data_IF_742983219130
#
_entry.id   IF_742983219130
#
_cell.length_a   1.000
_cell.length_b   1.000
_cell.length_c   1.000
_cell.angle_alpha   90.00
_cell.angle_beta   90.00
_cell.angle_gamma   90.00
#
_symmetry.space_group_name_H-M   'P 1'
#
loop_
_entity.id
_entity.type
_entity.pdbx_description
1 polymer ?
#
# COMPACT_ATOMS: atom_id res chain seq x y z
N UNK A 1 8.31 -17.93 -35.43
CA UNK A 1 7.59 -18.35 -34.22
C UNK A 1 8.25 -17.86 -32.93
N UNK A 2 9.88 -18.31 -33.02
CA UNK A 2 10.59 -18.02 -32.26
C UNK A 2 10.85 -16.40 -31.17
N UNK A 3 10.40 -15.49 -32.19
CA UNK A 3 10.36 -14.03 -31.73
C UNK A 3 9.11 -13.79 -30.39
N UNK A 4 8.29 -14.31 -31.32
CA UNK A 4 6.23 -14.17 -30.05
C UNK A 4 6.74 -15.06 -29.02
N UNK A 5 7.61 -16.05 -29.01
CA UNK A 5 7.93 -16.76 -27.62
C UNK A 5 8.74 -16.17 -26.72
N UNK A 6 10.10 -15.04 -27.65
CA UNK A 6 10.81 -14.55 -26.88
C UNK A 6 10.50 -13.37 -26.04
N UNK A 7 9.08 -12.91 -26.44
CA UNK A 7 8.39 -11.53 -25.91
C UNK A 7 7.43 -11.94 -25.13
N UNK A 8 7.09 -13.22 -25.60
CA UNK A 8 6.53 -13.33 -24.23
C UNK A 8 6.88 -13.71 -23.18
N UNK A 9 8.01 -14.69 -23.13
CA UNK A 9 9.27 -14.67 -21.91
C UNK A 9 9.66 -13.38 -21.39
N UNK A 10 9.74 -12.68 -22.45
CA UNK A 10 10.76 -11.23 -21.71
C UNK A 10 9.30 -10.43 -21.21
N UNK A 11 8.42 -10.37 -21.03
CA UNK A 11 7.29 -9.70 -20.86
C UNK A 11 6.63 -10.54 -19.36
N UNK A 12 6.91 -11.72 -19.22
CA UNK A 12 6.67 -12.72 -17.64
C UNK A 12 8.22 -12.08 -16.93
N UNK A 13 9.10 -12.32 -17.33
CA UNK A 13 10.07 -11.60 -17.00
C UNK A 13 9.88 -10.52 -16.04
N UNK A 14 9.67 -9.29 -16.50
CA UNK A 14 9.23 -8.01 -16.82
C UNK A 14 8.31 -7.92 -15.59
N UNK A 15 7.07 -9.02 -15.86
CA UNK A 15 6.25 -9.03 -14.67
C UNK A 15 6.49 -9.64 -13.19
N UNK A 16 7.65 -10.59 -13.50
CA UNK A 16 7.90 -10.86 -12.26
C UNK A 16 8.81 -9.86 -11.67
N UNK A 17 9.53 -8.99 -11.93
CA UNK A 17 10.52 -8.27 -11.55
C UNK A 17 9.63 -6.94 -11.22
N UNK A 18 8.51 -6.43 -11.75
CA UNK A 18 7.34 -5.35 -11.09
C UNK A 18 6.60 -6.01 -10.01
N UNK A 19 5.97 -7.39 -9.99
CA UNK A 19 5.56 -7.99 -8.70
C UNK A 19 6.58 -7.76 -7.51
N UNK A 20 7.49 -8.66 -7.57
CA UNK A 20 8.71 -8.92 -6.55
C UNK A 20 9.02 -7.16 -6.09
N UNK A 21 9.45 -6.01 -6.80
CA UNK A 21 9.27 -5.15 -6.42
C UNK A 21 8.27 -4.23 -5.95
N UNK A 22 7.06 -4.66 -5.64
CA UNK A 22 6.08 -4.22 -5.61
C UNK A 22 6.03 -4.62 -4.48
N UNK A 23 6.39 -6.17 -3.99
CA UNK A 23 6.47 -6.93 -2.93
C UNK A 23 7.55 -6.02 -1.74
N UNK A 24 8.45 -5.73 -1.97
CA UNK A 24 9.25 -5.12 -1.48
C UNK A 24 9.03 -3.91 -1.10
N UNK A 25 8.31 -3.01 -1.59
CA UNK A 25 8.04 -1.70 -1.40
C UNK A 25 6.86 -1.71 -0.39
N UNK A 26 5.66 -2.67 -0.53
CA UNK A 26 4.77 -2.91 0.46
C UNK A 26 5.38 -3.11 1.80
N UNK A 27 6.83 -4.53 2.00
CA UNK A 27 6.93 -4.71 3.09
C UNK A 27 7.38 -3.75 3.77
N UNK A 28 8.58 -3.09 2.90
CA UNK A 28 9.36 -2.10 3.35
C UNK A 28 8.66 -1.26 4.28
N UNK A 29 7.68 -0.11 3.32
CA UNK A 29 6.47 0.41 3.87
C UNK A 29 5.72 0.35 5.47
N UNK A 30 5.83 -0.71 5.30
CA UNK A 30 5.25 -1.70 6.71
C UNK A 30 6.06 -1.48 7.96
N UNK A 31 7.39 -1.96 7.62
CA UNK A 31 8.32 -2.07 8.31
C UNK A 31 9.31 -1.32 8.93
N UNK A 32 8.54 0.13 7.82
CA UNK A 32 9.27 1.64 8.13
C UNK A 32 8.59 2.14 9.29
N UNK A 33 7.56 1.53 9.84
CA UNK A 33 6.99 2.53 10.99
C UNK A 33 7.45 2.18 12.64
N UNK A 34 8.07 3.15 12.87
CA UNK A 34 8.24 3.15 14.37
C UNK A 34 7.86 2.04 15.14
N UNK A 35 6.38 2.04 15.14
CA UNK A 35 5.18 1.16 16.28
C UNK A 35 5.61 -0.30 15.46
N UNK A 36 5.47 -0.49 14.61
CA UNK A 36 6.16 -1.74 13.72
C UNK A 36 6.41 -2.58 14.86
N UNK A 37 7.83 -2.41 15.23
CA UNK A 37 8.76 -3.25 16.39
C UNK A 37 8.70 -2.97 17.11
N UNK A 38 7.44 -2.48 18.28
CA UNK A 38 6.69 -2.80 19.50
C UNK A 38 5.52 -3.48 19.28
N UNK A 39 5.10 -4.22 18.35
CA UNK A 39 4.28 -4.78 18.40
C UNK A 39 4.99 -6.15 18.31
N UNK A 40 4.02 -7.08 19.07
CA UNK A 40 4.65 -8.64 19.36
C UNK A 40 4.77 -9.28 17.92
N UNK A 41 5.21 -10.81 17.98
CA UNK A 41 5.53 -11.36 16.96
C UNK A 41 4.12 -11.74 16.06
N UNK A 42 3.35 -12.30 16.83
CA UNK A 42 1.88 -12.68 16.33
C UNK A 42 1.57 -11.53 15.58
N UNK A 43 1.43 -10.43 15.79
CA UNK A 43 0.77 -9.50 15.11
C UNK A 43 1.49 -8.61 14.28
N UNK A 44 2.68 -8.94 13.91
CA UNK A 44 4.25 -8.35 13.10
C UNK A 44 3.38 -9.52 12.14
N UNK A 45 3.44 -11.17 12.57
CA UNK A 45 3.43 -11.88 11.36
C UNK A 45 2.07 -11.72 10.44
N UNK A 46 0.91 -11.59 11.52
CA UNK A 46 -0.51 -11.17 11.31
C UNK A 46 -0.41 -9.74 9.93
N UNK A 47 0.34 -9.01 10.33
CA UNK A 47 0.23 -7.94 9.06
C UNK A 47 1.14 -8.06 7.84
N UNK A 48 2.07 -8.82 8.21
CA UNK A 48 2.99 -9.03 7.12
C UNK A 48 2.40 -10.30 6.08
N UNK A 49 1.69 -11.27 6.94
CA UNK A 49 0.89 -12.16 6.42
C UNK A 49 0.13 -11.68 4.95
N UNK A 50 -0.64 -10.69 4.87
CA UNK A 50 -1.57 -10.34 3.86
C UNK A 50 -0.75 -9.60 2.61
N UNK A 51 0.61 -9.06 3.32
CA UNK A 51 1.42 -9.19 1.85
C UNK A 51 1.80 -10.14 1.18
N UNK A 52 2.48 -10.58 2.25
CA UNK A 52 2.91 -12.08 1.59
C UNK A 52 2.05 -13.34 0.91
N UNK A 53 1.20 -13.29 1.56
CA UNK A 53 -0.15 -13.87 0.72
C UNK A 53 -0.65 -13.55 -0.60
N UNK A 54 -0.70 -12.32 -0.56
CA UNK A 54 -1.12 -11.99 -1.48
C UNK A 54 -0.14 -11.75 -2.96
N UNK A 55 1.06 -12.03 -2.92
CA UNK A 55 2.11 -12.10 -3.80
C UNK A 55 2.53 -13.22 -4.14
N UNK A 56 2.41 -13.50 -5.73
CA UNK A 56 2.43 -14.68 -6.99
C UNK A 56 4.00 -14.36 -7.34
N UNK A 57 4.76 -15.71 -7.26
CA UNK A 57 5.80 -16.16 -8.04
C UNK A 57 5.42 -16.27 -9.31
N UNK A 58 6.27 -16.05 -10.47
CA UNK A 58 5.71 -15.83 -11.59
C UNK A 58 7.09 -16.80 -12.63
N UNK A 59 6.72 -17.92 -13.03
CA UNK A 59 7.43 -19.06 -13.48
C UNK A 59 7.49 -17.74 -14.89
N UNK A 60 8.61 -17.35 -15.44
CA UNK A 60 8.85 -16.88 -17.06
C UNK A 60 8.69 -17.74 -18.08
N UNK A 61 8.71 -19.57 -17.76
CA UNK A 61 8.57 -20.23 -19.07
C UNK A 61 7.33 -20.92 -18.83
N UNK A 62 6.63 -20.57 -17.68
CA UNK A 62 5.09 -21.18 -17.51
C UNK A 62 3.82 -20.07 -18.49
N UNK A 63 2.82 -21.37 -19.36
CA UNK A 63 2.38 -20.86 -20.85
C UNK A 63 0.98 -20.20 -19.70
N UNK A 64 0.60 -20.75 -18.05
CA UNK A 64 -0.47 -20.28 -17.48
C UNK A 64 0.19 -20.08 -16.00
N UNK A 65 -0.61 -18.76 -15.58
CA UNK A 65 -1.63 -17.54 -15.80
C UNK A 65 -1.19 -16.82 -17.34
N UNK A 66 -2.08 -16.33 -18.11
CA UNK A 66 -1.52 -15.26 -18.98
C UNK A 66 -1.50 -13.86 -18.54
N UNK A 67 -0.48 -13.38 -19.65
CA UNK A 67 -0.09 -12.05 -19.33
C UNK A 67 -0.61 -11.17 -19.16
N UNK A 68 -2.56 -11.24 -19.20
CA UNK A 68 -3.35 -10.31 -19.21
C UNK A 68 -3.67 -10.40 -17.24
N UNK A 69 -3.69 -11.46 -16.49
CA UNK A 69 -3.59 -11.60 -15.61
C UNK A 69 -2.57 -11.32 -14.65
N UNK A 70 -1.63 -11.84 -14.90
CA UNK A 70 -0.27 -11.62 -14.48
C UNK A 70 -0.09 -9.89 -14.41
N UNK A 71 -0.31 -9.43 -15.24
CA UNK A 71 -0.31 -7.69 -15.13
C UNK A 71 -1.36 -7.25 -14.07
N UNK A 72 -2.33 -7.59 -13.69
CA UNK A 72 -2.90 -6.85 -12.20
C UNK A 72 -2.38 -7.34 -11.39
N UNK A 73 -1.02 -8.08 -11.09
CA UNK A 73 -0.68 -8.52 -9.41
C UNK A 73 -0.10 -7.66 -8.68
N UNK A 74 0.58 -6.57 -9.32
CA UNK A 74 1.30 -5.63 -8.73
C UNK A 74 0.08 -4.53 -8.14
N UNK A 75 -1.21 -4.77 -8.86
CA UNK A 75 -2.23 -3.32 -8.60
C UNK A 75 -2.47 -4.36 -7.11
N UNK A 76 -3.05 -5.76 -7.94
CA UNK A 76 -3.43 -6.61 -5.85
C UNK A 76 -2.61 -6.42 -4.86
N UNK A 77 -1.10 -6.81 -5.12
CA UNK A 77 -0.16 -6.32 -3.88
C UNK A 77 -0.14 -5.25 -3.18
N UNK A 78 -0.30 -3.83 -4.06
CA UNK A 78 -0.16 -2.69 -3.76
C UNK A 78 -2.18 -2.42 -2.73
N UNK A 79 -3.10 -3.32 -3.22
CA UNK A 79 -4.21 -2.92 -2.24
C UNK A 79 -4.13 -3.49 -1.13
N UNK A 80 -3.02 -5.12 -1.11
CA UNK A 80 -3.05 -5.76 -0.52
C UNK A 80 -2.19 -5.14 0.59
N UNK A 81 -1.12 -4.15 0.37
CA UNK A 81 -0.46 -3.39 1.18
C UNK A 81 -1.49 -2.59 1.67
N UNK A 82 -2.48 -1.67 1.26
CA UNK A 82 -3.37 -1.42 2.12
C UNK A 82 -4.35 -1.59 3.31
N UNK A 83 -4.47 -3.05 2.69
CA UNK A 83 -5.33 -3.08 3.84
C UNK A 83 -4.36 -3.88 5.12
N UNK A 84 -3.60 -4.25 4.77
CA UNK A 84 -1.84 -5.04 5.38
C UNK A 84 -1.65 -3.44 6.63
N UNK A 85 -1.66 -1.80 6.02
CA UNK A 85 -1.80 -0.77 7.00
C UNK A 85 -2.99 -0.44 7.60
N UNK A 86 -4.15 -1.18 7.69
CA UNK A 86 -5.50 -0.68 8.01
C UNK A 86 -5.54 -2.17 9.19
N UNK A 87 -5.00 -2.80 9.04
CA UNK A 87 -5.11 -4.13 9.85
C UNK A 87 -4.22 -2.94 10.92
N UNK A 88 -2.62 -2.95 10.96
CA UNK A 88 -1.76 -2.07 10.97
C UNK A 88 -2.28 -1.10 12.51
N UNK A 89 -3.23 -0.84 11.91
CA UNK A 89 -3.92 1.26 12.41
C UNK A 89 -5.17 0.35 13.17
N UNK A 90 -5.81 -0.95 12.99
CA UNK A 90 -6.34 -1.48 14.05
C UNK A 90 -6.12 -2.23 15.50
N UNK A 91 -4.67 -2.61 15.21
CA UNK A 91 -4.45 -3.14 16.08
C UNK A 91 -3.86 -2.10 17.34
N UNK A 92 -3.06 -1.04 16.79
CA UNK A 92 -2.41 0.20 17.41
C UNK A 92 -3.83 0.57 18.18
N UNK A 93 -5.11 0.48 17.53
CA UNK A 93 -6.16 1.58 18.15
C UNK A 93 -7.02 0.45 19.22
N UNK A 94 -6.53 -1.12 18.87
CA UNK A 94 -7.39 -1.55 20.12
C UNK A 94 -6.26 -2.05 21.59
N UNK A 95 -4.94 -1.22 21.37
CA UNK A 95 -3.94 -1.81 21.85
C UNK A 95 -3.95 0.06 22.99
N UNK A 96 -3.79 1.05 22.37
CA UNK A 96 -3.62 2.18 23.25
C UNK A 96 -5.70 3.36 22.71
N UNK A 97 -6.38 3.14 23.16
CA UNK A 97 -7.69 3.75 23.17
C UNK A 97 -7.58 5.15 23.39
N UNK A 98 -6.51 5.40 23.99
CA UNK A 98 -5.69 6.76 24.19
C UNK A 98 -5.12 7.92 22.88
N UNK A 99 -4.75 6.94 21.78
CA UNK A 99 -3.42 7.46 21.04
C UNK A 99 -3.50 6.86 20.18
N UNK A 100 -5.26 7.42 19.27
CA UNK A 100 -5.51 6.45 18.07
C UNK A 100 -4.65 7.09 16.64
N UNK A 101 -4.53 6.10 15.89
CA UNK A 101 -4.36 6.19 14.39
C UNK A 101 -5.84 6.31 13.84
N UNK A 102 -6.01 7.29 13.35
CA UNK A 102 -7.13 7.78 12.25
C UNK A 102 -6.57 8.08 10.87
N UNK A 103 -6.96 7.58 10.15
CA UNK A 103 -6.98 7.42 8.67
C UNK A 103 -8.02 8.32 8.03
N UNK A 104 -7.05 9.34 7.40
CA UNK A 104 -7.80 10.67 6.38
C UNK A 104 -7.38 10.62 5.20
N UNK A 105 -8.44 10.60 4.36
CA UNK A 105 -8.57 10.94 2.95
C UNK A 105 -7.58 12.70 2.71
N UNK A 106 -6.99 12.35 1.78
CA UNK A 106 -6.33 13.69 1.38
C UNK A 106 -6.72 14.38 0.28
N UNK A 107 -7.22 12.99 -0.43
CA UNK A 107 -7.95 13.65 -2.08
C UNK A 107 -7.07 14.66 -2.77
N UNK A 108 -5.74 14.76 -2.46
CA UNK A 108 -4.90 15.46 -3.35
C UNK A 108 -4.26 13.90 -4.29
N UNK A 109 -4.18 12.80 -4.09
CA UNK A 109 -4.13 12.14 -5.02
C UNK A 109 -4.69 12.10 -6.84
N UNK A 110 -3.55 12.80 -7.56
CA UNK A 110 -3.78 12.83 -9.33
C UNK A 110 -4.53 13.91 -9.28
N UNK A 111 -4.50 15.17 -8.72
CA UNK A 111 -5.50 16.45 -8.64
C UNK A 111 -4.50 17.25 -9.49
N UNK A 112 -4.63 18.35 -9.93
CA UNK A 112 -3.97 19.42 -10.62
C UNK A 112 -4.91 20.31 -10.06
N UNK A 113 -3.94 21.31 -9.83
CA UNK A 113 -4.22 22.75 -9.23
C UNK A 113 -3.54 23.85 -10.80
N UNK A 114 -4.49 24.51 -10.80
CA UNK A 114 -4.23 25.78 -12.04
C UNK A 114 -4.36 26.94 -11.63
N UNK A 115 -4.30 27.11 -9.83
CA UNK A 115 -3.69 28.22 -8.84
C UNK A 115 -3.34 28.74 -8.01
N UNK A 116 -2.54 28.73 -7.57
CA UNK A 116 -2.10 29.08 -5.87
C UNK A 116 -3.36 28.89 -5.07
N UNK A 117 -4.41 29.98 -4.68
CA UNK A 117 -5.90 29.74 -4.55
C UNK A 117 -6.67 28.51 -4.28
N UNK A 118 -6.50 27.99 -5.44
CA UNK A 118 -6.89 26.76 -5.50
C UNK A 118 -6.43 25.54 -4.48
N UNK A 119 -5.02 25.63 -4.77
CA UNK A 119 -4.42 24.73 -4.09
C UNK A 119 -4.28 25.17 -2.33
N UNK A 120 -4.52 26.50 -2.15
CA UNK A 120 -4.68 26.80 -0.53
C UNK A 120 -5.58 26.35 0.31
N UNK A 121 -7.02 26.52 -0.56
CA UNK A 121 -8.32 25.84 -0.31
C UNK A 121 -8.49 24.34 0.09
N UNK A 122 -8.04 23.51 -1.29
CA UNK A 122 -7.28 22.32 -0.45
C UNK A 122 -7.07 21.73 0.44
N UNK A 123 -5.33 22.51 0.81
CA UNK A 123 -4.84 22.74 1.97
C UNK A 123 -5.64 23.25 2.88
N UNK A 124 -6.22 23.95 3.23
CA UNK A 124 -7.35 24.52 4.52
C UNK A 124 -8.38 23.39 4.69
N UNK A 125 -9.06 22.65 3.83
CA UNK A 125 -9.79 21.71 4.16
C UNK A 125 -9.16 20.52 5.08
N UNK A 126 -7.85 20.22 4.01
CA UNK A 126 -7.07 19.06 4.94
C UNK A 126 -6.36 19.07 6.08
N UNK A 127 -6.58 20.60 6.68
CA UNK A 127 -6.04 21.07 7.46
C UNK A 127 -6.85 21.37 8.57
N UNK A 128 -8.12 21.30 8.35
CA UNK A 128 -9.14 21.33 9.04
C UNK A 128 -9.37 19.80 9.90
N UNK A 129 -9.89 18.65 8.47
CA UNK A 129 -9.66 17.47 8.89
C UNK A 129 -8.63 17.05 9.56
N UNK A 130 -7.32 17.35 9.65
CA UNK A 130 -6.36 16.94 10.72
C UNK A 130 -6.25 17.80 12.07
N UNK A 131 -6.96 19.17 11.81
CA UNK A 131 -7.43 19.65 13.19
C UNK A 131 -8.45 19.18 14.44
N UNK A 132 -9.30 18.26 13.98
CA UNK A 132 -10.27 17.48 14.67
C UNK A 132 -9.57 16.41 15.01
N UNK A 133 -8.95 15.19 14.18
CA UNK A 133 -8.01 14.55 14.53
C UNK A 133 -6.80 14.36 15.84
N UNK A 134 -6.45 15.91 15.71
CA UNK A 134 -5.64 16.04 16.84
C UNK A 134 -6.25 16.64 17.91
N UNK A 135 -7.37 17.51 17.96
CA UNK A 135 -8.52 17.86 18.92
C UNK A 135 -8.77 16.63 19.88
N UNK A 136 -8.95 15.47 19.21
CA UNK A 136 -9.15 14.18 19.90
C UNK A 136 -7.72 13.58 20.29
N UNK A 137 -6.41 13.73 20.38
CA UNK A 137 -5.33 12.92 20.87
C UNK A 137 -5.00 12.07 20.07
N UNK A 138 -5.54 12.11 18.57
CA UNK A 138 -5.42 10.90 17.65
C UNK A 138 -3.99 11.49 16.71
N UNK A 139 -3.71 10.44 16.32
CA UNK A 139 -2.50 10.73 15.09
C UNK A 139 -2.99 10.51 14.02
N UNK A 140 -2.46 11.47 13.02
CA UNK A 140 -2.83 11.09 11.47
C UNK A 140 -2.50 10.55 10.40
N UNK A 141 -3.22 9.16 10.09
CA UNK A 141 -2.60 8.67 8.21
C UNK A 141 -3.33 9.40 7.19
N UNK A 142 -2.41 9.49 6.12
CA UNK A 142 -3.08 9.66 5.14
C UNK A 142 -3.25 8.43 4.37
N UNK A 143 -4.61 8.31 3.48
CA UNK A 143 -4.64 7.02 2.93
C UNK A 143 -5.72 7.95 1.32
N UNK A 144 -5.21 6.72 0.24
CA UNK A 144 -5.63 7.59 -0.87
C UNK A 144 -7.41 6.16 -0.88
#
# INVERSE_FOLDING_TARGET
MDAIKARYRSTRERLARDEQAAQEQVLSAIKARAEFALLERDAQDEILGIATEAYRDIDADAVEPRLVSLSRLPVQLREAGDRAQRRFDQILNERDKARRVRPVRSGLRNRTFTSEAELETAIGELREKCRDAFAAGDTVRFEE
#
